data_IF_809130993596
#
_entry.id   IF_809130993596
#
_cell.length_a   1.000
_cell.length_b   1.000
_cell.length_c   1.000
_cell.angle_alpha   90.00
_cell.angle_beta   90.00
_cell.angle_gamma   90.00
#
_symmetry.space_group_name_H-M   'P 1'
#
loop_
_entity.id
_entity.type
_entity.pdbx_description
1 polymer ?
#
# COMPACT_ATOMS: atom_id res chain seq x y z
N UNK A 1 -4.89 17.18 -4.10
CA UNK A 1 -4.32 17.27 -5.06
C UNK A 1 -3.68 15.68 -5.83
N UNK A 2 -2.14 15.88 -5.76
CA UNK A 2 -1.86 15.22 -5.77
C UNK A 2 -1.36 13.78 -4.95
N UNK A 3 -0.82 12.80 -5.70
CA UNK A 3 -0.79 11.49 -4.84
C UNK A 3 0.76 12.00 -4.39
N UNK A 4 1.12 11.95 -2.97
CA UNK A 4 2.68 12.03 -2.85
C UNK A 4 3.23 10.50 -2.79
N UNK A 5 4.74 10.37 -3.29
CA UNK A 5 5.13 9.19 -3.02
C UNK A 5 6.46 9.24 -2.18
N UNK A 6 6.86 8.44 -1.18
CA UNK A 6 7.89 8.73 -0.57
C UNK A 6 8.68 7.57 -0.19
N UNK A 7 10.23 7.43 0.04
CA UNK A 7 10.57 6.43 0.81
C UNK A 7 10.36 6.36 2.71
N UNK A 8 9.99 5.33 2.38
CA UNK A 8 10.21 4.85 4.25
C UNK A 8 10.85 4.09 4.98
N UNK A 9 12.07 3.66 4.11
CA UNK A 9 13.42 3.19 4.52
C UNK A 9 12.97 1.55 4.11
N UNK A 10 14.57 1.15 3.88
CA UNK A 10 14.68 -0.45 3.05
C UNK A 10 13.56 -0.54 1.92
N UNK A 11 12.86 -1.13 1.77
CA UNK A 11 12.40 -1.58 1.12
C UNK A 11 10.71 -1.21 0.96
N UNK A 12 10.93 0.01 2.00
CA UNK A 12 9.09 0.02 2.15
C UNK A 12 8.79 1.70 1.59
N UNK A 13 8.07 1.71 0.97
CA UNK A 13 7.60 3.41 0.63
C UNK A 13 6.27 3.88 1.18
N UNK A 14 6.10 5.20 1.18
CA UNK A 14 4.60 5.67 1.71
C UNK A 14 4.17 6.29 0.27
N UNK A 15 2.73 6.30 0.72
CA UNK A 15 2.08 7.01 -0.49
C UNK A 15 0.90 7.72 0.24
N UNK A 16 0.77 9.10 0.13
CA UNK A 16 -0.24 9.93 0.57
C UNK A 16 -1.19 10.55 -0.15
N UNK A 17 -2.20 9.96 0.10
CA UNK A 17 -4.38 10.41 -1.34
C UNK A 17 -4.28 11.54 -0.87
N UNK A 18 -4.31 12.64 -1.34
CA UNK A 18 -5.10 13.66 -0.95
C UNK A 18 -6.60 13.35 -1.05
N UNK A 19 -7.37 13.78 -0.05
CA UNK A 19 -8.68 13.42 0.84
C UNK A 19 -9.17 13.19 -0.01
N UNK A 20 -9.40 13.48 -1.43
CA UNK A 20 -10.60 13.56 -2.46
C UNK A 20 -10.62 12.36 -2.89
N UNK A 21 -9.07 11.74 -2.60
CA UNK A 21 -8.99 10.43 -3.56
C UNK A 21 -9.26 9.34 -2.47
N UNK A 22 -9.64 9.85 -1.24
CA UNK A 22 -9.34 8.63 0.08
C UNK A 22 -10.94 6.93 -0.73
N UNK A 23 -11.88 8.00 -1.12
CA UNK A 23 -12.40 6.31 -1.51
C UNK A 23 -11.98 5.58 -2.45
N UNK A 24 -10.82 6.04 -3.13
CA UNK A 24 -10.36 5.20 -4.49
C UNK A 24 -8.66 4.67 -3.82
N UNK A 25 -8.38 5.30 -3.26
CA UNK A 25 -6.91 4.81 -2.46
C UNK A 25 -6.53 3.28 -2.71
N UNK A 26 -7.95 2.53 -2.42
CA UNK A 26 -7.79 0.72 -2.60
C UNK A 26 -8.32 0.45 -3.49
N UNK A 27 -8.69 0.86 -4.30
CA UNK A 27 -9.06 0.85 -5.84
C UNK A 27 -7.76 1.00 -6.62
N UNK A 28 -6.99 2.57 -6.51
CA UNK A 28 -6.03 3.01 -7.15
C UNK A 28 -4.31 1.59 -6.92
N UNK A 29 -4.54 1.29 -5.29
CA UNK A 29 -3.46 0.69 -4.94
C UNK A 29 -3.56 -0.69 -5.35
N UNK A 30 -4.85 -1.48 -6.07
CA UNK A 30 -5.17 -2.67 -6.17
C UNK A 30 -4.63 -3.06 -7.95
N UNK A 31 -5.22 -1.52 -8.45
CA UNK A 31 -4.99 -1.14 -10.26
C UNK A 31 -3.17 -1.75 -9.93
N UNK A 32 -2.71 -0.74 -9.26
CA UNK A 32 -1.21 -0.96 -9.40
C UNK A 32 -0.67 -2.16 -9.40
N UNK A 33 -1.20 -2.62 -7.98
CA UNK A 33 -0.56 -4.04 -7.68
C UNK A 33 -0.96 -4.80 -8.97
N UNK A 34 -2.14 -4.98 -9.97
CA UNK A 34 -2.48 -5.93 -10.68
C UNK A 34 -1.18 -5.73 -12.26
N UNK A 35 -1.07 -4.28 -11.96
CA UNK A 35 -0.12 -3.51 -13.18
C UNK A 35 1.35 -4.34 -13.12
N UNK A 36 1.96 -4.06 -11.68
CA UNK A 36 2.89 -4.50 -11.26
C UNK A 36 3.02 -6.31 -11.73
N UNK A 37 2.20 -6.88 -11.10
CA UNK A 37 2.20 -8.37 -11.39
C UNK A 37 2.37 -8.80 -12.81
N UNK A 38 1.32 -7.83 -13.69
CA UNK A 38 1.63 -8.05 -15.01
C UNK A 38 2.44 -7.83 -16.10
N UNK A 39 3.18 -6.91 -15.54
CA UNK A 39 4.30 -6.43 -16.52
C UNK A 39 5.26 -7.33 -17.04
N UNK A 40 5.68 -7.60 -18.03
CA UNK A 40 6.78 -8.29 -18.52
C UNK A 40 8.23 -7.44 -18.31
N UNK A 41 9.04 -8.24 -18.12
CA UNK A 41 10.38 -7.22 -17.49
C UNK A 41 11.59 -7.57 -18.05
N UNK A 42 12.56 -7.43 -18.63
CA UNK A 42 13.52 -7.49 -19.59
C UNK A 42 13.98 -9.14 -19.48
N UNK A 43 13.93 -9.28 -18.02
CA UNK A 43 14.88 -10.66 -17.51
C UNK A 43 14.16 -11.53 -17.45
N UNK A 44 13.93 -12.88 -18.23
CA UNK A 44 13.23 -13.79 -18.14
C UNK A 44 12.92 -14.24 -16.76
N UNK A 45 11.50 -14.69 -16.48
CA UNK A 45 11.27 -15.18 -15.28
C UNK A 45 12.11 -14.61 -13.65
N UNK A 46 11.79 -12.98 -14.52
CA UNK A 46 11.98 -12.24 -13.13
C UNK A 46 10.10 -11.80 -13.01
N UNK A 47 9.43 -11.75 -11.98
CA UNK A 47 8.57 -11.61 -11.10
C UNK A 47 8.35 -10.25 -10.29
N UNK A 48 7.79 -9.67 -10.66
CA UNK A 48 7.55 -8.35 -9.05
C UNK A 48 6.06 -8.27 -8.82
N UNK A 49 6.15 -8.48 -7.26
CA UNK A 49 4.58 -8.31 -7.06
C UNK A 49 5.04 -7.44 -5.75
N UNK A 50 3.82 -6.42 -5.52
CA UNK A 50 4.15 -5.67 -4.52
C UNK A 50 2.84 -5.97 -2.88
N UNK A 51 3.04 -5.44 -1.91
CA UNK A 51 2.18 -5.89 -0.96
C UNK A 51 1.99 -4.38 -0.21
N UNK A 52 0.69 -4.37 0.27
CA UNK A 52 0.29 -2.93 0.94
C UNK A 52 -0.34 -3.27 2.00
N UNK A 53 -0.04 -2.14 2.94
CA UNK A 53 -1.08 -1.95 3.74
C UNK A 53 -2.25 -0.61 3.80
N UNK A 54 -3.53 -0.35 4.08
CA UNK A 54 -3.79 1.14 3.46
C UNK A 54 -5.03 1.32 5.01
N UNK A 55 -4.46 2.49 4.93
CA UNK A 55 -5.68 3.21 6.05
C UNK A 55 -5.95 4.38 5.91
N UNK A 56 -7.28 5.19 6.88
CA UNK A 56 -7.27 6.32 6.54
C UNK A 56 -6.93 7.21 8.14
N UNK A 57 -6.53 8.47 8.08
CA UNK A 57 -6.03 8.84 9.08
C UNK A 57 -7.02 9.71 9.60
N UNK A 58 -7.52 9.49 10.80
CA UNK A 58 -8.20 10.13 11.40
C UNK A 58 -8.28 11.04 12.78
N UNK A 59 -7.24 11.58 12.17
CA UNK A 59 -5.97 12.61 12.99
C UNK A 59 -5.77 11.91 14.39
N UNK A 60 -5.86 10.93 14.87
CA UNK A 60 -5.27 9.90 15.97
C UNK A 60 -3.87 10.11 15.77
N UNK A 61 -2.60 10.12 16.71
CA UNK A 61 -1.61 10.33 16.82
C UNK A 61 -0.85 10.06 15.40
N UNK A 62 0.10 10.40 15.07
CA UNK A 62 0.76 9.92 13.65
C UNK A 62 1.48 8.51 13.80
N UNK A 63 1.95 8.41 14.83
CA UNK A 63 2.52 7.12 15.11
C UNK A 63 1.74 5.96 15.26
N UNK A 64 0.56 6.31 15.66
CA UNK A 64 -0.55 5.14 15.92
C UNK A 64 -1.14 4.85 14.67
N UNK A 65 -1.22 5.97 13.65
CA UNK A 65 -2.10 5.85 12.44
C UNK A 65 -0.72 4.33 11.33
N UNK A 66 0.40 5.30 12.02
CA UNK A 66 1.47 4.53 10.88
C UNK A 66 1.36 3.13 11.02
N UNK A 67 1.95 3.21 12.82
CA UNK A 67 1.50 1.19 13.35
C UNK A 67 0.23 0.63 12.85
N UNK A 68 -0.81 1.50 12.71
CA UNK A 68 -2.14 0.60 12.30
C UNK A 68 -2.10 0.14 10.47
N UNK A 69 -1.37 0.89 10.06
CA UNK A 69 -0.86 0.80 8.56
C UNK A 69 0.17 -0.47 8.26
N UNK A 70 1.11 -0.06 8.91
CA UNK A 70 2.10 -1.25 9.45
C UNK A 70 1.83 -2.69 9.87
N UNK A 71 0.85 -2.66 10.87
CA UNK A 71 -0.17 -4.44 11.10
C UNK A 71 -0.61 -4.27 9.72
N UNK A 72 -1.49 -3.73 8.94
CA UNK A 72 -1.92 -4.54 7.59
C UNK A 72 -1.12 -4.90 6.88
N UNK A 73 0.36 -3.93 6.31
CA UNK A 73 1.32 -4.48 5.97
C UNK A 73 2.17 -5.87 5.96
N UNK A 74 1.92 -6.17 7.31
CA UNK A 74 2.42 -7.37 7.77
C UNK A 74 1.58 -8.20 7.23
N UNK A 75 -0.22 -7.87 7.76
CA UNK A 75 -0.76 -8.95 7.45
C UNK A 75 -0.82 -9.51 6.22
N UNK A 76 -0.29 -8.67 5.31
CA UNK A 76 -0.88 -8.90 3.73
C UNK A 76 0.75 -9.78 3.29
N UNK A 77 1.08 -9.82 4.20
CA UNK A 77 2.93 -10.43 4.39
C UNK A 77 2.55 -12.01 4.23
N UNK A 78 1.74 -12.18 5.54
CA UNK A 78 1.47 -12.67 6.13
C UNK A 78 0.36 -14.18 5.18
N UNK A 79 -0.90 -13.07 4.70
CA UNK A 79 -1.43 -13.93 3.89
C UNK A 79 -0.98 -14.41 2.59
N UNK A 80 -0.01 -14.02 2.22
CA UNK A 80 0.89 -14.62 0.99
C UNK A 80 1.15 -13.36 -0.01
N UNK A 81 1.96 -12.27 0.54
CA UNK A 81 1.74 -10.97 0.09
C UNK A 81 0.97 -11.01 -1.31
N UNK A 82 1.56 -9.75 -2.49
CA UNK A 82 0.92 -9.67 -3.46
C UNK A 82 -0.57 -9.53 -3.01
N UNK A 83 -0.37 -8.83 -2.33
CA UNK A 83 -2.26 -8.67 -1.72
C UNK A 83 -2.63 -6.72 -1.29
N UNK A 84 -3.00 -6.37 -1.00
CA UNK A 84 -3.94 -5.03 -0.42
C UNK A 84 -4.57 -5.54 0.70
N UNK A 85 -3.93 -4.68 2.04
CA UNK A 85 -4.87 -4.92 3.14
C UNK A 85 -5.29 -3.58 3.81
N UNK A 86 -6.66 -3.94 3.99
CA UNK A 86 -7.07 -2.54 4.70
C UNK A 86 -6.91 -2.27 6.59
N UNK A 87 -6.29 -1.54 7.01
CA UNK A 87 -6.67 -1.37 8.10
C UNK A 87 -8.19 -1.51 8.97
N UNK A 88 -7.73 -1.94 9.97
CA UNK A 88 -9.42 -2.72 10.93
C UNK A 88 -10.19 -1.27 11.21
N UNK A 89 -11.61 -1.39 10.78
CA UNK A 89 -12.37 -0.32 10.69
C UNK A 89 -13.34 -0.55 12.63
N UNK A 90 -13.07 1.02 12.82
CA UNK A 90 -13.61 0.62 14.37
C UNK A 90 -14.85 1.54 14.25
#
# INVERSE_FOLDING_TARGET
DLVSVYRYGGEEFGVIFPAELMNSAHALLEAWRTAVEKRTWREENLRVTFSAGVGEWHFEPLEQFIGSVDEALYTAKQQGKNRIVSTASR
#
